data_IF_530410320925
#
_entry.id   IF_530410320925
#
_cell.length_a   1.000
_cell.length_b   1.000
_cell.length_c   1.000
_cell.angle_alpha   90.00
_cell.angle_beta   90.00
_cell.angle_gamma   90.00
#
_symmetry.space_group_name_H-M   'P 1'
#
loop_
_entity.id
_entity.type
_entity.pdbx_description
1 polymer ?
#
# COMPACT_ATOMS: atom_id res chain seq x y z
N UNK A 1 3.84 41.78 0.69
CA UNK A 1 5.11 40.80 1.20
C UNK A 1 6.20 40.56 0.16
N UNK A 2 7.72 41.00 0.00
CA UNK A 2 8.93 40.67 -0.84
C UNK A 2 9.24 39.38 -0.81
N UNK A 3 9.59 39.22 -2.10
CA UNK A 3 10.29 37.37 -1.69
C UNK A 3 11.33 37.24 -0.96
N UNK A 4 11.71 36.51 -0.34
CA UNK A 4 12.66 36.08 0.65
C UNK A 4 13.99 35.20 -0.23
N UNK A 5 14.65 36.07 -0.25
CA UNK A 5 16.04 35.80 -0.53
C UNK A 5 17.01 35.10 -0.03
N UNK A 6 17.53 33.69 -0.16
CA UNK A 6 18.50 33.03 0.26
C UNK A 6 19.48 33.68 0.61
N UNK A 7 20.69 33.38 1.16
CA UNK A 7 21.94 33.24 2.32
C UNK A 7 22.65 33.73 0.51
N UNK A 8 23.12 31.81 -0.22
CA UNK A 8 23.20 31.28 -1.66
C UNK A 8 23.14 32.84 -2.64
N UNK A 9 22.13 33.03 -2.79
CA UNK A 9 21.56 34.11 -3.70
C UNK A 9 22.04 35.52 -3.13
N UNK A 10 21.78 35.86 -2.01
CA UNK A 10 22.47 36.84 -1.05
C UNK A 10 24.33 37.25 -1.82
N UNK A 11 24.77 35.93 -1.61
CA UNK A 11 26.34 35.85 -1.52
C UNK A 11 26.64 36.11 -3.82
N UNK A 12 25.71 35.42 -3.82
CA UNK A 12 25.90 36.08 -5.57
C UNK A 12 25.91 36.92 -6.16
N UNK A 13 24.51 37.49 -5.22
CA UNK A 13 24.08 39.07 -5.61
C UNK A 13 25.28 39.98 -5.38
N UNK A 14 26.51 40.10 -3.70
CA UNK A 14 26.90 40.76 -3.69
C UNK A 14 28.56 40.65 -4.63
N UNK A 15 28.96 39.20 -5.08
CA UNK A 15 29.76 38.98 -5.68
C UNK A 15 30.02 39.96 -7.09
N UNK A 16 28.73 40.11 -7.88
CA UNK A 16 28.04 40.63 -9.11
C UNK A 16 28.53 42.09 -9.19
N UNK A 17 27.64 42.03 -7.89
CA UNK A 17 27.49 43.52 -7.31
C UNK A 17 29.49 44.12 -7.33
N UNK A 18 29.80 43.67 -6.26
CA UNK A 18 31.87 44.01 -6.59
C UNK A 18 32.64 43.85 -7.82
N UNK A 19 32.13 42.88 -8.76
CA UNK A 19 32.48 43.29 -9.86
C UNK A 19 32.62 44.15 -10.84
N UNK A 20 31.14 45.13 -10.80
CA UNK A 20 31.25 45.76 -11.13
C UNK A 20 31.36 47.32 -10.57
N UNK A 21 31.31 47.68 -9.82
CA UNK A 21 32.34 47.99 -8.49
C UNK A 21 33.53 48.33 -9.24
N UNK A 22 34.39 46.85 -9.37
CA UNK A 22 35.92 47.09 -10.30
C UNK A 22 35.62 47.57 -11.06
N UNK A 23 35.00 47.42 -12.05
CA UNK A 23 35.07 47.89 -13.27
C UNK A 23 34.64 49.23 -13.52
N UNK A 24 33.62 49.62 -12.62
CA UNK A 24 33.52 51.61 -11.98
C UNK A 24 34.63 52.05 -12.40
N UNK A 25 35.56 51.70 -11.10
CA UNK A 25 36.29 52.22 -10.50
C UNK A 25 37.66 52.06 -11.46
N UNK A 26 37.97 51.54 -12.52
CA UNK A 26 38.75 51.45 -13.23
C UNK A 26 38.03 52.20 -14.86
N UNK A 27 37.03 52.60 -15.18
CA UNK A 27 36.59 53.24 -16.10
C UNK A 27 36.75 52.31 -17.25
N UNK A 28 36.81 51.30 -17.04
CA UNK A 28 36.84 50.13 -18.29
C UNK A 28 36.40 48.80 -17.91
N UNK A 29 36.18 48.25 -19.06
CA UNK A 29 35.77 46.58 -18.90
C UNK A 29 37.21 45.78 -18.44
N UNK A 30 36.96 44.93 -17.68
CA UNK A 30 38.22 44.04 -17.07
C UNK A 30 38.40 43.02 -18.20
N UNK A 31 36.98 42.50 -18.87
CA UNK A 31 36.74 41.14 -19.41
C UNK A 31 35.96 41.62 -20.35
N UNK A 32 36.34 42.11 -21.91
CA UNK A 32 36.21 42.10 -22.91
C UNK A 32 34.17 41.42 -22.93
N UNK A 33 33.11 42.32 -23.85
CA UNK A 33 32.15 42.18 -23.59
C UNK A 33 31.40 41.27 -24.57
N UNK A 34 32.21 40.90 -25.20
CA UNK A 34 32.27 39.34 -25.99
C UNK A 34 32.17 38.28 -25.46
N UNK A 35 33.17 38.15 -24.36
CA UNK A 35 33.39 37.05 -23.66
C UNK A 35 32.42 36.90 -22.52
N UNK A 36 31.03 37.00 -22.63
CA UNK A 36 29.97 36.42 -21.94
C UNK A 36 30.40 35.31 -20.62
N UNK A 37 30.98 34.00 -21.23
CA UNK A 37 31.16 33.03 -20.20
C UNK A 37 32.03 33.30 -19.39
N UNK A 38 33.32 34.24 -19.77
CA UNK A 38 34.52 34.61 -18.94
C UNK A 38 34.23 35.56 -18.14
N UNK A 39 33.46 36.41 -18.10
CA UNK A 39 33.04 37.54 -17.64
C UNK A 39 31.55 37.20 -16.66
N UNK A 40 30.89 36.24 -17.04
CA UNK A 40 30.15 35.17 -15.74
C UNK A 40 30.66 34.78 -14.93
N UNK A 41 31.65 33.75 -14.91
CA UNK A 41 32.55 33.08 -14.47
C UNK A 41 33.11 34.42 -13.17
N UNK A 42 33.52 35.33 -13.56
CA UNK A 42 34.21 36.06 -12.83
C UNK A 42 33.48 36.91 -11.81
N UNK A 43 32.00 37.55 -12.40
CA UNK A 43 30.94 38.27 -11.80
C UNK A 43 30.02 37.22 -10.85
N UNK A 44 29.92 36.13 -10.69
CA UNK A 44 29.04 34.82 -9.99
C UNK A 44 30.17 34.40 -9.43
N UNK A 45 31.91 33.88 -10.10
CA UNK A 45 31.99 32.51 -9.15
C UNK A 45 32.05 31.05 -9.31
N UNK A 46 31.15 31.14 -9.96
CA UNK A 46 30.77 30.09 -10.55
C UNK A 46 31.44 29.38 -11.96
N UNK A 47 31.84 27.97 -12.02
CA UNK A 47 32.70 27.17 -12.64
C UNK A 47 32.18 27.49 -14.11
N UNK A 48 33.15 28.07 -15.26
CA UNK A 48 32.82 27.55 -16.73
C UNK A 48 32.13 26.36 -17.33
N UNK A 49 31.97 25.02 -16.52
CA UNK A 49 31.27 23.87 -16.86
C UNK A 49 30.09 24.03 -16.26
N UNK A 50 29.84 24.48 -15.04
CA UNK A 50 28.57 24.40 -14.60
C UNK A 50 27.58 25.81 -14.90
N UNK A 51 28.47 27.07 -15.38
CA UNK A 51 27.50 27.88 -16.88
C UNK A 51 27.32 27.24 -18.24
N UNK A 52 28.11 26.89 -19.09
CA UNK A 52 27.59 25.68 -19.84
C UNK A 52 26.94 24.88 -20.01
N UNK A 53 26.69 24.08 -18.76
CA UNK A 53 25.79 23.29 -18.08
C UNK A 53 24.25 24.13 -18.44
N UNK A 54 24.15 25.57 -17.50
CA UNK A 54 23.00 25.81 -17.52
C UNK A 54 22.57 26.03 -18.91
N UNK A 55 23.38 26.62 -19.58
CA UNK A 55 23.24 27.34 -20.85
C UNK A 55 22.71 26.24 -21.63
N UNK A 56 23.10 24.83 -21.63
CA UNK A 56 22.70 23.97 -22.26
C UNK A 56 21.16 23.57 -22.11
N UNK A 57 20.85 23.11 -20.51
CA UNK A 57 19.62 23.41 -19.89
C UNK A 57 18.57 24.00 -20.79
N UNK A 58 19.15 25.24 -20.88
CA UNK A 58 18.10 26.52 -21.10
C UNK A 58 18.07 26.19 -22.51
N UNK A 59 19.09 26.21 -23.66
CA UNK A 59 18.64 25.78 -24.91
C UNK A 59 17.65 24.92 -24.86
N UNK A 60 18.02 23.74 -24.84
CA UNK A 60 16.86 22.17 -24.97
C UNK A 60 15.50 22.50 -24.53
N UNK A 61 15.20 23.27 -23.66
CA UNK A 61 14.05 24.13 -22.63
C UNK A 61 13.56 24.99 -24.00
N UNK A 62 14.33 26.14 -24.64
CA UNK A 62 13.63 26.73 -25.49
C UNK A 62 13.34 25.89 -26.70
N UNK A 63 14.15 24.94 -27.13
CA UNK A 63 13.78 24.03 -28.28
C UNK A 63 12.47 23.21 -28.30
N UNK A 64 12.55 22.72 -26.94
CA UNK A 64 11.36 21.80 -26.58
C UNK A 64 10.13 22.67 -26.20
N UNK A 65 9.81 24.13 -26.27
CA UNK A 65 9.07 25.14 -26.37
C UNK A 65 8.48 25.50 -27.43
N UNK A 66 9.81 25.39 -28.60
CA UNK A 66 9.60 26.13 -29.88
C UNK A 66 8.86 24.88 -30.86
N UNK A 67 8.77 23.79 -30.25
CA UNK A 67 8.27 22.85 -31.12
C UNK A 67 6.31 22.37 -30.96
N UNK A 68 6.27 23.24 -29.78
CA UNK A 68 4.74 23.55 -29.45
C UNK A 68 3.75 22.53 -28.43
N UNK A 69 3.63 23.44 -27.58
CA UNK A 69 2.32 23.09 -26.77
C UNK A 69 1.68 24.32 -26.41
N UNK A 70 0.71 25.10 -26.32
CA UNK A 70 0.34 26.36 -25.66
C UNK A 70 0.13 25.92 -24.34
N UNK A 71 0.75 26.36 -23.54
CA UNK A 71 0.30 26.11 -22.01
C UNK A 71 -0.83 27.08 -21.68
N UNK A 72 -2.36 26.56 -21.05
CA UNK A 72 -3.50 27.84 -20.80
C UNK A 72 -3.00 28.68 -19.49
N UNK A 73 -3.52 29.89 -19.11
CA UNK A 73 -2.89 30.53 -18.00
C UNK A 73 -3.89 30.20 -17.22
N UNK A 74 -2.96 30.18 -15.84
CA UNK A 74 -3.51 29.58 -14.39
C UNK A 74 -3.05 30.31 -13.69
N UNK A 75 -3.21 31.69 -13.27
CA UNK A 75 -3.32 32.13 -12.20
C UNK A 75 -2.05 32.90 -11.23
N UNK A 76 -2.48 34.26 -11.72
CA UNK A 76 -1.87 35.43 -10.66
C UNK A 76 -2.01 34.89 -9.30
N UNK A 77 -0.87 35.30 -8.62
CA UNK A 77 -0.67 35.83 -7.33
C UNK A 77 0.73 36.82 -7.10
N UNK A 78 0.58 38.25 -7.51
CA UNK A 78 1.19 39.51 -7.46
C UNK A 78 2.66 39.36 -6.98
N UNK A 79 3.55 39.77 -7.39
CA UNK A 79 4.52 41.30 -7.35
C UNK A 79 5.33 40.76 -8.55
N UNK A 80 5.38 42.09 -9.22
CA UNK A 80 6.24 43.10 -9.78
C UNK A 80 7.71 42.23 -10.60
N UNK A 81 7.23 42.56 -11.77
CA UNK A 81 8.42 42.44 -12.92
C UNK A 81 9.10 40.69 -13.21
N UNK A 82 8.68 40.15 -13.46
CA UNK A 82 9.35 38.96 -13.82
C UNK A 82 8.85 38.62 -15.52
N UNK A 83 9.91 39.06 -16.17
CA UNK A 83 10.05 38.51 -17.70
C UNK A 83 9.59 37.14 -17.59
N UNK A 84 9.34 36.54 -18.71
CA UNK A 84 8.84 35.31 -19.17
C UNK A 84 10.44 34.20 -19.27
N UNK A 85 10.97 33.59 -18.15
CA UNK A 85 11.69 32.94 -18.55
C UNK A 85 11.38 31.66 -17.92
N UNK A 86 12.00 31.08 -18.60
CA UNK A 86 11.83 29.37 -18.33
C UNK A 86 12.27 28.79 -16.84
N UNK A 87 11.75 28.20 -15.67
CA UNK A 87 12.24 28.10 -14.96
C UNK A 87 13.29 26.90 -15.06
N UNK A 88 14.57 26.69 -14.82
CA UNK A 88 15.42 25.60 -14.70
C UNK A 88 15.17 25.09 -13.09
N UNK A 89 15.46 23.53 -13.45
CA UNK A 89 14.75 22.80 -12.35
C UNK A 89 16.62 22.77 -11.82
N UNK A 90 16.52 22.53 -10.49
CA UNK A 90 17.77 21.83 -9.41
C UNK A 90 18.07 20.12 -9.93
N UNK A 91 19.37 20.10 -10.37
CA UNK A 91 19.70 18.81 -10.51
C UNK A 91 19.42 17.97 -9.25
N UNK A 92 18.56 16.91 -9.22
CA UNK A 92 18.23 16.47 -8.05
C UNK A 92 19.38 15.24 -7.56
N UNK A 93 20.48 14.84 -6.42
CA UNK A 93 20.77 13.88 -6.49
C UNK A 93 20.06 12.29 -6.69
N UNK A 94 20.63 11.66 -7.47
CA UNK A 94 20.44 10.15 -7.46
C UNK A 94 20.14 9.76 -6.31
N UNK A 95 19.07 9.20 -5.49
CA UNK A 95 19.15 8.41 -4.96
C UNK A 95 19.04 6.89 -4.96
N UNK A 96 20.61 6.36 -4.27
CA UNK A 96 20.12 5.15 -4.52
C UNK A 96 19.42 3.92 -3.80
N UNK A 97 18.79 3.04 -4.17
CA UNK A 97 17.95 2.76 -3.56
C UNK A 97 18.74 1.61 -2.48
N UNK A 98 17.74 1.15 -0.79
CA UNK A 98 18.54 0.99 -0.32
C UNK A 98 18.80 -0.71 -0.63
N UNK A 99 19.57 -1.74 -0.17
CA UNK A 99 19.87 -2.95 -0.91
C UNK A 99 18.78 -4.11 -0.55
N UNK A 100 18.42 -4.42 -1.71
CA UNK A 100 16.56 -5.42 -1.11
C UNK A 100 17.68 -6.88 -0.70
N UNK A 101 17.01 -6.88 0.60
CA UNK A 101 17.47 -8.81 0.69
C UNK A 101 16.29 -9.27 0.17
N UNK A 102 17.29 -10.06 -0.58
CA UNK A 102 16.97 -11.53 -1.45
C UNK A 102 16.37 -12.46 -0.29
N UNK A 103 15.36 -13.03 -0.62
CA UNK A 103 14.75 -13.94 0.17
C UNK A 103 14.59 -15.35 -0.26
N UNK A 104 14.97 -16.53 0.18
CA UNK A 104 14.68 -17.95 -0.61
C UNK A 104 14.08 -18.49 -0.37
N UNK A 105 13.48 -19.09 -1.53
CA UNK A 105 11.76 -20.08 -1.48
C UNK A 105 11.84 -20.74 -0.25
N UNK A 106 12.65 -21.59 0.40
CA UNK A 106 12.52 -21.96 1.47
C UNK A 106 12.08 -21.19 2.54
N UNK A 107 12.76 -20.10 2.64
CA UNK A 107 12.40 -19.37 3.95
C UNK A 107 10.55 -18.45 3.79
N UNK A 108 10.25 -18.38 2.32
CA UNK A 108 9.35 -18.09 1.84
C UNK A 108 7.84 -19.09 2.78
N UNK A 109 8.30 -20.00 2.01
CA UNK A 109 7.57 -21.26 2.69
C UNK A 109 7.01 -21.75 4.13
N UNK A 110 8.60 -21.53 5.04
CA UNK A 110 8.87 -21.61 6.41
C UNK A 110 7.70 -20.39 7.18
N UNK A 111 7.91 -19.18 6.31
CA UNK A 111 7.22 -17.63 6.93
C UNK A 111 5.51 -18.14 6.78
N UNK A 112 5.28 -19.04 5.88
CA UNK A 112 4.18 -19.41 5.48
C UNK A 112 3.38 -20.10 6.53
N UNK A 113 3.77 -21.39 6.82
CA UNK A 113 4.07 -22.04 8.20
C UNK A 113 3.43 -21.95 9.18
N UNK A 114 4.53 -20.98 9.90
CA UNK A 114 4.38 -19.80 10.78
C UNK A 114 3.31 -19.24 11.07
N UNK A 115 3.09 -18.47 9.74
CA UNK A 115 1.10 -17.55 9.66
C UNK A 115 0.22 -19.22 9.87
N UNK A 116 0.54 -20.37 9.40
CA UNK A 116 -0.71 -21.17 9.88
C UNK A 116 -0.63 -21.80 11.12
N UNK A 117 0.28 -22.14 11.18
CA UNK A 117 0.76 -22.77 13.22
C UNK A 117 0.19 -21.19 13.78
N UNK A 118 -0.16 -20.04 13.87
CA UNK A 118 -0.60 -19.24 14.21
C UNK A 118 -2.52 -19.52 14.66
N UNK A 119 -3.03 -19.81 13.54
CA UNK A 119 -4.41 -20.12 13.37
C UNK A 119 -4.61 -21.58 13.59
N UNK A 120 -3.63 -22.92 13.23
CA UNK A 120 -4.27 -24.05 13.98
C UNK A 120 -3.34 -24.22 15.02
N UNK A 121 -2.50 -24.10 15.56
CA UNK A 121 -1.58 -24.33 16.81
C UNK A 121 -2.38 -23.48 17.68
N UNK A 122 -1.92 -22.27 17.23
CA UNK A 122 -2.35 -20.86 18.58
C UNK A 122 -3.47 -20.38 19.10
N UNK A 123 -4.19 -20.55 17.72
CA UNK A 123 -5.72 -20.08 17.91
C UNK A 123 -5.90 -18.93 18.29
N UNK A 124 -5.01 -18.35 17.28
CA UNK A 124 -4.46 -16.63 17.71
C UNK A 124 -4.43 -15.57 15.97
N UNK A 125 -4.97 -14.73 16.30
CA UNK A 125 -4.54 -13.72 14.93
C UNK A 125 -3.34 -13.15 14.54
N UNK A 126 -2.38 -13.58 13.82
CA UNK A 126 -0.98 -13.30 13.57
C UNK A 126 -0.83 -11.95 13.45
N UNK A 127 -0.28 -11.06 14.42
CA UNK A 127 -0.03 -9.48 14.00
C UNK A 127 1.58 -9.50 13.24
N UNK A 128 1.64 -8.69 12.32
CA UNK A 128 2.95 -8.63 11.94
C UNK A 128 4.74 -9.22 13.29
N UNK A 129 4.20 -7.96 14.07
CA UNK A 129 5.79 -8.12 14.82
C UNK A 129 5.32 -9.90 15.98
N UNK A 130 4.75 -10.50 16.09
CA UNK A 130 4.87 -11.73 16.39
C UNK A 130 5.17 -12.57 15.68
N UNK A 131 4.93 -12.60 14.20
CA UNK A 131 5.36 -13.19 12.69
C UNK A 131 6.74 -13.02 12.95
N UNK A 132 6.72 -11.71 13.07
CA UNK A 132 8.93 -11.50 12.62
C UNK A 132 9.53 -12.00 13.91
N UNK A 133 9.02 -11.88 15.47
CA UNK A 133 9.80 -12.68 16.59
C UNK A 133 9.86 -13.73 16.27
N UNK A 134 8.76 -15.19 15.84
CA UNK A 134 9.16 -16.49 15.39
C UNK A 134 9.98 -16.41 14.40
N UNK A 135 9.90 -15.92 13.34
CA UNK A 135 10.49 -15.71 12.28
C UNK A 135 12.19 -15.61 12.36
N UNK A 136 12.72 -14.45 13.33
CA UNK A 136 13.71 -14.12 14.02
C UNK A 136 14.58 -15.19 14.54
N UNK A 137 13.53 -16.10 15.76
CA UNK A 137 13.94 -17.05 16.06
C UNK A 137 14.11 -18.54 15.60
N UNK A 138 13.25 -18.80 14.90
CA UNK A 138 12.84 -20.06 14.05
C UNK A 138 14.20 -20.12 12.83
N UNK A 139 14.27 -19.09 12.32
CA UNK A 139 14.95 -19.11 10.52
C UNK A 139 15.55 -18.15 10.67
N UNK A 140 15.73 -16.91 12.18
CA UNK A 140 17.29 -16.23 11.67
C UNK A 140 17.07 -15.39 10.71
N UNK A 141 15.81 -14.87 10.75
CA UNK A 141 15.48 -13.98 9.58
C UNK A 141 16.17 -12.23 9.67
N UNK A 142 16.54 -12.15 8.46
CA UNK A 142 18.00 -10.84 8.71
C UNK A 142 16.70 -9.59 8.37
N UNK A 143 15.26 -9.75 7.80
CA UNK A 143 14.81 -8.91 7.09
C UNK A 143 14.01 -7.96 8.72
N UNK A 144 13.72 -6.78 8.33
CA UNK A 144 12.29 -5.98 9.45
C UNK A 144 11.46 -6.14 9.23
N UNK A 145 10.63 -5.82 9.77
CA UNK A 145 8.89 -5.34 9.87
C UNK A 145 7.63 -5.29 8.12
N UNK A 146 8.83 -3.99 7.54
CA UNK A 146 8.50 -3.59 6.52
C UNK A 146 8.46 -4.67 4.87
N UNK A 147 9.27 -5.51 5.25
CA UNK A 147 10.69 -6.67 4.08
C UNK A 147 9.50 -7.86 4.67
N UNK A 148 9.51 -8.18 5.56
CA UNK A 148 8.63 -9.34 5.83
C UNK A 148 6.85 -8.89 5.27
N UNK A 149 6.44 -7.75 5.83
CA UNK A 149 4.95 -7.41 5.28
C UNK A 149 5.48 -7.30 3.71
N UNK A 150 6.00 -6.85 2.79
CA UNK A 150 6.37 -6.84 1.61
C UNK A 150 6.08 -8.30 0.75
N UNK A 151 6.96 -9.67 1.55
CA UNK A 151 7.09 -10.13 1.26
C UNK A 151 5.52 -11.05 1.22
N UNK A 152 4.81 -11.20 2.64
CA UNK A 152 3.75 -11.76 2.89
C UNK A 152 2.43 -11.36 1.72
N UNK A 153 2.99 -10.09 1.41
CA UNK A 153 1.73 -9.26 0.57
C UNK A 153 2.20 -9.89 -1.05
N UNK A 154 3.35 -9.93 -1.59
CA UNK A 154 3.76 -10.12 -2.74
C UNK A 154 4.09 -11.21 -3.25
N UNK A 155 4.29 -12.12 -2.28
CA UNK A 155 5.12 -13.53 -2.70
C UNK A 155 3.94 -14.53 -2.12
N UNK A 156 3.76 -14.56 -0.97
CA UNK A 156 2.77 -14.95 -0.37
C UNK A 156 1.20 -14.82 -0.77
N UNK A 157 1.31 -13.80 -1.50
CA UNK A 157 -0.35 -13.07 -1.38
C UNK A 157 -1.78 -13.07 -0.86
N UNK A 158 -0.76 -12.70 0.61
CA UNK A 158 -1.81 -12.46 1.79
C UNK A 158 -2.09 -11.02 1.61
N UNK A 159 -3.61 -10.57 2.03
CA UNK A 159 -4.32 -9.71 1.97
C UNK A 159 -5.11 -9.19 3.45
N UNK A 160 -4.30 -8.09 4.00
CA UNK A 160 -5.16 -7.92 5.54
C UNK A 160 -6.45 -7.15 4.84
N UNK A 161 -7.53 -8.59 5.20
CA UNK A 161 -9.23 -8.29 5.12
C UNK A 161 -9.99 -7.95 6.22
N UNK A 162 -11.20 -8.06 6.35
CA UNK A 162 -11.84 -7.31 6.54
C UNK A 162 -12.62 -8.98 7.03
N UNK A 163 -12.52 -9.37 8.01
CA UNK A 163 -13.07 -11.06 8.43
C UNK A 163 -14.40 -10.92 8.21
N UNK A 164 -14.84 -12.28 7.58
CA UNK A 164 -16.36 -12.09 7.26
C UNK A 164 -16.65 -12.53 8.25
N UNK A 165 -18.51 -11.59 8.11
CA UNK A 165 -19.35 -12.16 8.97
C UNK A 165 -20.19 -13.48 9.04
N UNK A 166 -19.90 -14.28 10.50
CA UNK A 166 -20.90 -15.50 10.77
C UNK A 166 -22.34 -15.15 10.03
N UNK A 167 -22.83 -14.60 10.24
CA UNK A 167 -23.96 -14.31 10.00
C UNK A 167 -24.21 -14.35 7.91
N UNK A 168 -23.73 -14.02 6.92
CA UNK A 168 -23.60 -14.46 5.71
C UNK A 168 -23.16 -16.14 5.70
N UNK A 169 -22.61 -17.01 6.96
CA UNK A 169 -22.85 -18.41 6.70
C UNK A 169 -23.72 -18.69 7.31
N UNK A 170 -24.62 -18.32 8.41
CA UNK A 170 -25.83 -18.43 9.00
C UNK A 170 -26.61 -18.29 7.76
N UNK A 171 -26.85 -17.62 7.12
CA UNK A 171 -27.47 -17.20 5.81
C UNK A 171 -27.91 -18.09 5.19
N UNK A 172 -28.68 -18.91 4.54
CA UNK A 172 -29.41 -20.01 4.30
C UNK A 172 -28.69 -19.80 2.44
N UNK A 173 -27.99 -19.90 1.78
CA UNK A 173 -27.62 -20.16 0.16
C UNK A 173 -29.51 -20.75 -0.20
N UNK A 174 -29.92 -19.79 -1.32
CA UNK A 174 -31.56 -20.24 -1.96
C UNK A 174 -31.31 -21.89 -2.03
N UNK A 175 -29.93 -22.26 -2.82
CA UNK A 175 -29.70 -23.86 -3.28
C UNK A 175 -29.84 -24.47 -2.30
N UNK A 176 -28.68 -24.00 -0.94
CA UNK A 176 -29.31 -25.01 0.54
C UNK A 176 -30.61 -25.04 0.77
N UNK A 177 -31.36 -24.17 0.77
CA UNK A 177 -32.70 -24.24 1.42
C UNK A 177 -33.55 -25.27 0.08
N UNK A 178 -33.18 -24.72 -1.05
CA UNK A 178 -34.17 -25.51 -1.83
C UNK A 178 -34.00 -26.96 -1.14
N UNK A 179 -32.48 -27.50 -1.48
CA UNK A 179 -31.86 -28.68 -0.92
C UNK A 179 -32.71 -29.19 0.08
N UNK A 180 -33.17 -28.54 1.32
CA UNK A 180 -33.53 -28.88 2.68
C UNK A 180 -34.88 -28.94 2.21
N UNK A 181 -35.40 -27.74 1.29
CA UNK A 181 -36.91 -28.23 0.82
C UNK A 181 -37.05 -29.65 0.49
N UNK A 182 -36.19 -30.10 -0.29
CA UNK A 182 -36.51 -31.35 -1.14
C UNK A 182 -36.07 -32.93 0.24
N UNK A 183 -35.14 -32.54 0.80
CA UNK A 183 -34.99 -33.34 1.88
C UNK A 183 -36.31 -33.52 3.03
N UNK A 184 -36.45 -32.63 3.35
CA UNK A 184 -37.88 -32.39 4.50
C UNK A 184 -39.22 -32.97 3.88
N UNK A 185 -39.31 -32.60 2.22
CA UNK A 185 -40.39 -33.38 1.50
C UNK A 185 -40.19 -35.21 1.73
N UNK A 186 -39.21 -35.01 1.24
CA UNK A 186 -38.56 -36.93 1.20
C UNK A 186 -38.47 -37.50 2.72
N UNK A 187 -38.47 -36.52 3.65
CA UNK A 187 -38.68 -37.44 5.28
C UNK A 187 -40.32 -37.19 5.56
N UNK A 188 -40.74 -36.31 5.22
CA UNK A 188 -42.68 -36.56 5.55
C UNK A 188 -42.91 -37.71 4.56
N UNK A 189 -42.64 -37.57 2.95
CA UNK A 189 -42.81 -38.94 2.22
C UNK A 189 -42.67 -40.19 2.90
N UNK A 190 -41.33 -40.31 3.72
CA UNK A 190 -40.74 -41.85 4.47
C UNK A 190 -41.54 -41.98 6.08
N UNK A 191 -42.22 -40.76 6.26
CA UNK A 191 -43.05 -40.52 7.39
C UNK A 191 -44.41 -41.15 7.42
N UNK A 192 -45.30 -40.97 6.35
CA UNK A 192 -46.36 -41.13 5.68
C UNK A 192 -46.32 -42.66 4.92
N UNK A 193 -45.30 -43.72 5.07
CA UNK A 193 -45.29 -44.96 4.89
C UNK A 193 -45.21 -45.78 6.04
N UNK A 194 -45.46 -44.95 7.01
CA UNK A 194 -45.92 -45.60 8.76
C UNK A 194 -45.28 -46.93 9.15
N UNK A 195 -45.34 -48.03 8.65
CA UNK A 195 -45.33 -49.99 8.77
C UNK A 195 -43.81 -50.06 8.04
N UNK A 196 -43.50 -49.45 6.96
CA UNK A 196 -42.86 -49.18 6.09
C UNK A 196 -41.48 -48.21 6.33
N UNK A 197 -41.73 -47.70 7.38
CA UNK A 197 -40.91 -46.84 7.36
C UNK A 197 -39.30 -46.52 7.65
N UNK A 198 -38.03 -46.29 6.05
CA UNK A 198 -37.02 -46.49 6.37
C UNK A 198 -36.19 -45.48 7.52
N UNK A 199 -35.29 -46.24 8.11
CA UNK A 199 -34.41 -45.98 9.03
C UNK A 199 -33.96 -44.21 8.54
N UNK A 200 -33.65 -43.34 9.72
CA UNK A 200 -33.17 -41.96 9.18
C UNK A 200 -31.74 -41.78 9.51
N UNK A 201 -30.57 -42.08 9.14
CA UNK A 201 -29.43 -41.68 9.68
C UNK A 201 -28.48 -40.25 9.65
N UNK A 202 -28.07 -39.61 10.78
CA UNK A 202 -27.15 -38.94 10.38
C UNK A 202 -25.58 -39.02 10.89
N UNK A 203 -24.85 -38.83 9.53
CA UNK A 203 -23.35 -39.39 9.91
C UNK A 203 -22.88 -38.07 10.42
N UNK A 204 -23.16 -36.70 10.29
CA UNK A 204 -21.84 -35.79 10.62
C UNK A 204 -23.13 -34.69 11.37
N UNK A 205 -22.23 -34.47 12.65
CA UNK A 205 -22.40 -32.41 12.99
C UNK A 205 -21.36 -31.69 12.75
N UNK A 206 -21.60 -30.70 12.37
CA UNK A 206 -20.72 -29.23 11.69
C UNK A 206 -20.75 -28.86 12.84
N UNK A 207 -19.69 -28.26 13.69
CA UNK A 207 -19.53 -27.54 15.07
C UNK A 207 -18.76 -26.27 14.27
N UNK A 208 -19.42 -25.04 14.20
CA UNK A 208 -18.62 -23.63 14.46
C UNK A 208 -17.90 -23.00 15.70
N UNK A 209 -17.14 -23.68 15.56
CA UNK A 209 -15.71 -22.77 16.78
C UNK A 209 -15.59 -21.44 16.22
N UNK A 210 -16.27 -20.54 17.06
CA UNK A 210 -15.98 -19.20 17.66
C UNK A 210 -14.45 -18.54 18.85
N UNK A 211 -13.20 -18.82 18.05
CA UNK A 211 -12.61 -18.41 18.72
C UNK A 211 -12.20 -16.79 18.10
N UNK A 212 -12.55 -16.22 17.49
CA UNK A 212 -11.47 -14.86 16.70
C UNK A 212 -12.69 -14.10 17.22
N UNK A 213 -12.53 -12.97 17.86
CA UNK A 213 -13.18 -11.56 17.82
C UNK A 213 -12.91 -10.43 17.38
N UNK A 214 -11.86 -10.99 16.35
CA UNK A 214 -11.36 -9.46 15.75
C UNK A 214 -11.97 -8.96 14.26
N UNK A 215 -11.81 -8.13 13.93
CA UNK A 215 -12.61 -7.34 12.87
C UNK A 215 -11.41 -7.60 11.27
N UNK A 216 -10.54 -7.50 11.37
CA UNK A 216 -9.34 -7.98 10.60
C UNK A 216 -8.75 -9.10 10.68
N UNK A 217 -8.45 -9.41 9.62
CA UNK A 217 -6.83 -10.59 9.69
C UNK A 217 -6.12 -10.58 8.28
N UNK A 218 -5.11 -11.56 8.16
CA UNK A 218 -4.08 -11.73 7.29
C UNK A 218 -5.09 -12.88 6.58
N UNK A 219 -5.50 -13.04 5.36
CA UNK A 219 -6.25 -13.71 4.52
C UNK A 219 -5.58 -14.20 3.57
N UNK A 220 -5.39 -15.51 2.74
CA UNK A 220 -5.09 -15.37 1.60
C UNK A 220 -6.71 -16.38 0.70
N UNK A 221 -6.19 -16.16 -1.13
CA UNK A 221 -7.47 -16.76 -1.17
C UNK A 221 -7.29 -18.34 -1.32
N UNK A 222 -6.57 -18.95 -1.46
CA UNK A 222 -6.18 -20.73 -1.34
C UNK A 222 -6.83 -20.51 0.21
N UNK A 223 -6.78 -20.23 1.20
CA UNK A 223 -6.54 -20.10 2.21
C UNK A 223 -8.42 -20.09 2.72
N UNK A 224 -9.09 -20.51 3.39
CA UNK A 224 -10.26 -20.78 4.52
C UNK A 224 -10.08 -19.49 5.34
N UNK A 225 -11.00 -18.07 4.92
CA UNK A 225 -10.84 -17.16 6.14
C UNK A 225 -11.00 -17.46 7.03
N UNK A 226 -10.46 -16.59 8.49
CA UNK A 226 -11.14 -16.21 9.67
C UNK A 226 -12.68 -15.41 9.78
N UNK A 227 -13.43 -16.42 10.59
CA UNK A 227 -14.94 -15.83 10.56
C UNK A 227 -14.94 -14.74 11.96
N UNK A 228 -15.55 -13.66 11.65
CA UNK A 228 -16.11 -13.34 12.58
C UNK A 228 -17.45 -13.29 13.48
N UNK A 229 -17.73 -13.61 14.74
CA UNK A 229 -18.99 -13.50 15.49
C UNK A 229 -19.58 -11.89 15.91
N UNK A 230 -20.53 -11.57 15.44
CA UNK A 230 -21.35 -10.27 16.09
C UNK A 230 -21.70 -11.19 17.81
N UNK A 231 -21.63 -9.94 18.20
CA UNK A 231 -22.38 -10.25 19.66
C UNK A 231 -24.07 -10.10 19.63
N UNK A 232 -24.89 -11.74 20.17
CA UNK A 232 -25.95 -11.25 20.13
C UNK A 232 -26.90 -10.10 20.34
N UNK A 233 -27.40 -9.22 19.67
CA UNK A 233 -28.47 -7.86 19.89
C UNK A 233 -28.83 -8.73 21.34
N UNK A 234 -29.06 -7.64 21.80
CA UNK A 234 -29.70 -7.88 23.19
C UNK A 234 -30.93 -8.15 23.44
N UNK A 235 -31.99 -9.32 22.93
CA UNK A 235 -32.95 -9.48 22.77
C UNK A 235 -33.48 -9.28 24.10
N UNK A 236 -34.58 -8.38 24.50
CA UNK A 236 -35.37 -7.91 25.83
C UNK A 236 -35.92 -9.48 26.02
N UNK A 237 -35.75 -9.46 27.63
CA UNK A 237 -35.95 -10.98 28.15
C UNK A 237 -37.26 -11.41 28.50
N UNK A 238 -37.69 -11.44 27.62
CA UNK A 238 -39.43 -12.35 27.72
C UNK A 238 -39.46 -13.42 26.23
N UNK A 239 -38.31 -14.62 26.78
CA UNK A 239 -38.92 -15.62 26.16
C UNK A 239 -37.49 -17.01 25.71
N UNK A 240 -37.67 -17.39 26.51
CA UNK A 240 -35.95 -18.34 26.79
C UNK A 240 -36.58 -19.62 25.84
N UNK A 241 -35.89 -19.59 24.53
CA UNK A 241 -36.09 -20.67 23.54
C UNK A 241 -34.55 -20.71 23.19
N UNK A 242 -33.89 -21.69 23.72
CA UNK A 242 -32.61 -22.12 23.37
C UNK A 242 -32.84 -22.75 21.71
N UNK A 243 -32.65 -22.09 20.72
CA UNK A 243 -32.68 -21.99 19.65
C UNK A 243 -31.53 -22.65 19.05
N UNK A 244 -30.67 -24.07 19.22
CA UNK A 244 -29.44 -24.62 18.57
C UNK A 244 -30.23 -24.61 17.43
N UNK A 245 -29.05 -23.66 16.20
CA UNK A 245 -29.56 -24.01 14.68
C UNK A 245 -28.38 -25.09 14.58
N UNK A 246 -28.80 -25.84 13.50
CA UNK A 246 -28.77 -27.61 12.68
C UNK A 246 -27.91 -26.79 11.10
N UNK A 247 -26.80 -27.36 10.97
CA UNK A 247 -26.56 -26.41 9.76
C UNK A 247 -25.65 -27.90 9.05
N UNK A 248 -26.75 -28.86 8.34
CA UNK A 248 -26.35 -30.11 8.01
C UNK A 248 -25.71 -29.70 6.40
N UNK A 249 -24.32 -30.28 6.22
CA UNK A 249 -24.00 -30.29 4.61
C UNK A 249 -23.72 -31.72 4.51
N UNK A 250 -24.89 -32.23 3.20
CA UNK A 250 -24.90 -33.60 2.93
C UNK A 250 -23.89 -33.87 1.50
N UNK A 251 -23.00 -34.11 1.37
CA UNK A 251 -22.57 -35.24 0.65
C UNK A 251 -22.81 -36.53 0.47
N UNK A 252 -23.63 -36.56 -0.42
CA UNK A 252 -23.60 -37.88 -1.58
C UNK A 252 -22.60 -38.47 -2.50
N UNK A 253 -21.53 -39.43 -1.91
CA UNK A 253 -21.11 -40.15 -3.14
C UNK A 253 -21.87 -41.01 -3.74
N UNK A 254 -21.36 -41.04 -5.06
CA UNK A 254 -22.30 -41.97 -6.00
C UNK A 254 -21.72 -43.52 -5.60
#
# INVERSE_FOLDING_TARGET
MGKTIHSGERNMILKVMEFFEREKKNKMYIIPIDNVIKRTCEATGVSKRTIMRIKNEFKKLKESSALGIQIPEASTSATSHTTLVPRLTTPRKKRCPSNKINVDSFTICAIRNIISNFYVLKKEVPTLKKILATAKLELKFQGQKETLRKLIINKLGYKFKKCRKSREFLIEKPEIAAWRARYLRRLKENDELGINKKPVIYIDETWIHSHYTVNKCWQNEADAGVKKNEPRPTVDNSSCWRRKWFCQRYKFGI
#
